data_IF_613679350903
#
_entry.id   IF_613679350903
#
_cell.length_a   1.000
_cell.length_b   1.000
_cell.length_c   1.000
_cell.angle_alpha   90.00
_cell.angle_beta   90.00
_cell.angle_gamma   90.00
#
_symmetry.space_group_name_H-M   'P 1'
#
loop_
_entity.id
_entity.type
_entity.pdbx_description
1 polymer ?
#
# COMPACT_ATOMS: atom_id res chain seq x y z
N UNK A 1 12.67 15.74 22.66
CA UNK A 1 12.45 15.44 21.38
C UNK A 1 12.10 14.14 20.96
N UNK A 2 13.75 13.44 20.88
CA UNK A 2 12.50 11.57 20.42
C UNK A 2 12.12 10.85 21.38
N UNK A 3 11.69 11.33 22.43
CA UNK A 3 10.83 11.04 23.28
C UNK A 3 9.46 11.30 22.90
N UNK A 4 9.06 12.63 22.71
CA UNK A 4 8.05 13.03 22.09
C UNK A 4 7.63 12.36 20.72
N UNK A 5 8.26 12.16 19.93
CA UNK A 5 8.07 12.15 18.57
C UNK A 5 7.71 10.81 18.32
N UNK A 6 8.39 9.50 19.39
CA UNK A 6 8.48 8.22 19.48
C UNK A 6 7.59 7.67 20.72
N UNK A 7 6.85 8.61 21.00
CA UNK A 7 5.96 8.61 21.86
C UNK A 7 4.53 9.26 21.90
N UNK A 8 4.35 10.24 22.58
CA UNK A 8 2.59 10.79 22.39
C UNK A 8 2.18 10.69 20.63
N UNK A 9 3.49 11.46 19.95
CA UNK A 9 3.54 11.79 18.55
C UNK A 9 3.30 10.58 17.50
N UNK A 10 3.94 9.64 17.63
CA UNK A 10 3.82 8.07 16.94
C UNK A 10 2.57 7.65 17.52
N UNK A 11 1.79 7.87 18.74
CA UNK A 11 0.39 7.26 19.23
C UNK A 11 -0.37 7.84 18.66
N UNK A 12 -0.63 9.36 18.39
CA UNK A 12 -1.48 10.13 17.94
C UNK A 12 -1.47 9.83 16.16
N UNK A 13 -0.16 9.55 15.20
CA UNK A 13 -0.21 9.58 14.19
C UNK A 13 -0.96 7.79 13.90
N UNK A 14 -0.41 6.91 14.86
CA UNK A 14 -1.57 5.72 14.99
C UNK A 14 -2.84 5.48 14.71
N UNK A 15 -3.34 6.30 16.00
CA UNK A 15 -4.79 6.97 15.62
C UNK A 15 -5.26 8.06 14.71
N UNK A 16 -4.68 8.58 13.91
CA UNK A 16 -5.12 9.27 12.46
C UNK A 16 -5.14 8.32 11.52
N UNK A 17 -3.84 7.85 11.50
CA UNK A 17 -3.87 6.70 10.21
C UNK A 17 -5.40 5.57 10.61
N UNK A 18 -5.12 4.87 11.48
CA UNK A 18 -6.18 3.89 11.49
C UNK A 18 -7.84 4.33 11.43
N UNK A 19 -8.05 5.65 12.67
CA UNK A 19 -9.39 5.76 12.16
C UNK A 19 -10.03 6.56 10.68
N UNK A 20 -8.55 7.15 10.33
CA UNK A 20 -8.93 7.72 8.59
C UNK A 20 -8.66 6.68 7.65
N UNK A 21 -8.26 5.73 8.01
CA UNK A 21 -8.42 4.35 6.92
C UNK A 21 -9.72 3.87 7.11
N UNK A 22 -10.38 3.46 8.22
CA UNK A 22 -11.61 2.82 8.75
C UNK A 22 -12.55 3.73 8.01
N UNK A 23 -12.35 5.08 8.68
CA UNK A 23 -13.69 6.33 7.52
C UNK A 23 -13.29 6.19 5.83
N UNK A 24 -12.43 5.84 5.44
CA UNK A 24 -12.58 5.65 4.26
C UNK A 24 -12.92 4.34 3.95
N UNK A 25 -12.71 2.87 4.34
CA UNK A 25 -13.48 1.79 4.46
C UNK A 25 -14.76 2.57 4.34
N UNK A 26 -15.51 2.85 5.34
CA UNK A 26 -16.87 3.16 5.72
C UNK A 26 -17.46 4.21 4.55
N UNK A 27 -16.85 5.07 4.45
CA UNK A 27 -17.23 6.15 2.95
C UNK A 27 -17.30 5.55 1.71
N UNK A 28 -16.38 4.61 1.38
CA UNK A 28 -16.58 3.63 0.31
C UNK A 28 -17.78 2.91 -0.05
N UNK A 29 -18.16 1.54 1.55
CA UNK A 29 -18.89 1.60 1.40
C UNK A 29 -20.29 1.90 1.14
N UNK A 30 -20.79 3.01 2.01
CA UNK A 30 -21.76 3.99 2.05
C UNK A 30 -21.91 4.49 0.73
N UNK A 31 -20.78 4.83 -0.16
CA UNK A 31 -20.81 5.39 -1.70
C UNK A 31 -21.32 4.44 -2.79
N UNK A 32 -21.42 2.98 -2.47
CA UNK A 32 -21.84 2.49 -3.32
C UNK A 32 -23.30 2.45 -3.50
N UNK A 33 -23.82 2.22 -5.13
CA UNK A 33 -24.97 2.08 -5.51
C UNK A 33 -26.01 1.28 -4.60
N UNK A 34 -26.95 1.00 -4.01
CA UNK A 34 -27.59 0.36 -3.24
C UNK A 34 -28.47 -0.59 -3.77
N UNK A 35 -28.80 -0.10 -4.93
CA UNK A 35 -29.15 -1.48 -5.68
C UNK A 35 -28.74 -1.73 -6.65
N UNK A 36 -27.79 -1.16 -7.53
CA UNK A 36 -26.69 -1.73 -8.36
C UNK A 36 -25.53 -2.91 -7.61
N UNK A 37 -25.33 -2.56 -6.63
CA UNK A 37 -23.83 -2.96 -5.59
C UNK A 37 -24.65 -4.24 -4.13
N UNK A 38 -25.28 -3.28 -3.31
CA UNK A 38 -25.37 -3.57 -2.10
C UNK A 38 -26.13 -4.50 -2.28
N UNK A 39 -27.26 -4.24 -2.77
CA UNK A 39 -28.37 -5.67 -2.29
C UNK A 39 -27.70 -6.37 -3.74
N UNK A 40 -27.32 -6.40 -5.04
CA UNK A 40 -26.99 -8.00 -5.58
C UNK A 40 -25.70 -8.51 -5.35
N UNK A 41 -24.93 -8.02 -4.56
CA UNK A 41 -23.74 -8.78 -3.87
C UNK A 41 -24.38 -9.42 -2.55
N UNK A 42 -25.34 -9.19 -2.04
CA UNK A 42 -26.24 -10.13 -1.19
C UNK A 42 -26.91 -11.07 -1.27
N UNK A 43 -27.72 -10.89 -2.47
CA UNK A 43 -28.54 -11.45 -2.96
C UNK A 43 -27.65 -12.73 -3.68
N UNK A 44 -26.65 -12.20 -4.05
CA UNK A 44 -25.80 -13.39 -5.49
C UNK A 44 -24.38 -14.09 -4.29
N UNK A 45 -24.38 -14.03 -2.65
CA UNK A 45 -22.91 -14.29 -1.92
C UNK A 45 -22.56 -15.07 -2.70
N UNK A 46 -23.02 -16.22 -3.34
CA UNK A 46 -22.42 -17.58 -3.93
C UNK A 46 -21.40 -17.34 -4.84
N UNK A 47 -21.74 -16.25 -5.85
CA UNK A 47 -20.82 -15.61 -6.53
C UNK A 47 -19.71 -14.38 -6.31
N UNK A 48 -20.73 -13.72 -5.85
CA UNK A 48 -20.36 -12.39 -5.20
C UNK A 48 -18.63 -12.85 -4.10
N UNK A 49 -18.55 -13.43 -3.21
CA UNK A 49 -17.61 -13.75 -2.56
C UNK A 49 -16.66 -14.17 -3.10
N UNK A 50 -16.75 -15.66 -3.88
CA UNK A 50 -15.63 -16.07 -4.33
C UNK A 50 -15.18 -15.17 -6.06
N UNK A 51 -16.09 -14.25 -6.37
CA UNK A 51 -15.52 -13.43 -7.60
C UNK A 51 -14.30 -12.46 -6.73
N UNK A 52 -14.76 -11.83 -5.61
CA UNK A 52 -13.94 -10.57 -4.64
C UNK A 52 -12.65 -11.35 -4.20
N UNK A 53 -12.82 -12.54 -3.88
CA UNK A 53 -11.66 -13.19 -3.56
C UNK A 53 -10.56 -13.34 -4.68
N UNK A 54 -11.19 -14.16 -5.86
CA UNK A 54 -10.54 -14.22 -7.24
C UNK A 54 -9.44 -13.27 -7.64
N UNK A 55 -10.61 -11.97 -7.94
CA UNK A 55 -9.88 -10.51 -8.21
C UNK A 55 -8.77 -10.26 -7.17
N UNK A 56 -8.92 -10.41 -6.26
CA UNK A 56 -8.05 -9.73 -4.98
C UNK A 56 -6.84 -10.92 -4.87
N UNK A 57 -6.97 -12.22 -4.89
CA UNK A 57 -6.19 -12.69 -5.11
C UNK A 57 -4.37 -12.78 -6.50
N UNK A 58 -5.45 -12.37 -7.95
CA UNK A 58 -5.12 -12.36 -8.64
C UNK A 58 -4.18 -11.13 -8.79
N UNK A 59 -4.48 -10.22 -8.55
CA UNK A 59 -3.86 -8.60 -8.37
C UNK A 59 -2.49 -8.97 -7.32
N UNK A 60 -2.60 -9.71 -6.35
CA UNK A 60 -1.67 -9.65 -5.30
C UNK A 60 -0.52 -10.95 -5.86
N UNK A 61 -0.75 -11.59 -6.69
CA UNK A 61 0.14 -12.24 -7.72
C UNK A 61 0.99 -11.38 -9.13
N UNK A 62 2.40 -11.32 -8.76
CA UNK A 62 3.26 -11.09 -10.36
C UNK A 62 2.37 -11.57 -11.67
N UNK A 63 1.80 -11.31 -12.74
CA UNK A 63 1.62 -12.01 -13.62
C UNK A 63 0.25 -12.44 -13.43
N UNK A 64 -0.51 -12.60 -12.37
CA UNK A 64 -1.91 -12.69 -11.92
C UNK A 64 -3.17 -12.19 -12.84
N UNK A 65 -2.43 -11.16 -13.84
CA UNK A 65 -3.83 -10.21 -14.42
C UNK A 65 -2.60 -10.50 -15.69
N UNK A 66 -3.58 -10.27 -16.93
CA UNK A 66 -3.02 -9.92 -18.88
C UNK A 66 -2.70 -8.34 -18.25
N UNK A 67 -3.42 -7.48 -17.36
CA UNK A 67 -2.30 -6.23 -16.66
C UNK A 67 -1.44 -6.38 -16.64
N UNK A 68 -0.53 -7.30 -15.38
CA UNK A 68 0.43 -7.77 -15.21
C UNK A 68 1.75 -7.78 -15.75
N UNK A 69 1.27 -8.94 -17.10
CA UNK A 69 1.94 -9.55 -18.04
C UNK A 69 2.43 -9.03 -19.10
N UNK A 70 1.29 -7.69 -19.46
CA UNK A 70 1.47 -6.81 -20.70
C UNK A 70 2.81 -5.73 -19.97
N UNK A 71 3.10 -5.78 -19.12
CA UNK A 71 4.23 -4.25 -18.35
C UNK A 71 4.80 -4.93 -17.57
N UNK A 72 5.71 -6.08 -18.03
CA UNK A 72 6.30 -6.90 -16.71
C UNK A 72 7.43 -5.88 -16.27
N UNK A 73 7.59 -5.28 -16.88
CA UNK A 73 8.63 -3.79 -16.06
C UNK A 73 8.16 -2.75 -15.30
N UNK A 74 7.00 -2.56 -15.41
CA UNK A 74 6.49 -1.91 -14.65
C UNK A 74 5.56 -2.81 -13.44
N UNK A 75 5.50 -4.08 -13.59
CA UNK A 75 4.58 -4.95 -12.86
C UNK A 75 6.13 -5.31 -11.75
N UNK A 76 7.39 -5.61 -12.15
CA UNK A 76 8.05 -6.14 -11.02
C UNK A 76 8.64 -5.18 -10.30
N UNK A 77 8.97 -3.47 -10.92
CA UNK A 77 9.16 -2.33 -10.26
C UNK A 77 8.03 -2.44 -8.91
N UNK A 78 6.53 -2.00 -9.49
CA UNK A 78 5.70 -2.51 -8.31
C UNK A 78 5.95 -3.34 -7.29
N UNK A 79 5.93 -4.57 -7.59
CA UNK A 79 5.78 -5.47 -6.38
C UNK A 79 7.38 -5.10 -5.62
N UNK A 80 8.50 -4.48 -6.08
CA UNK A 80 9.60 -4.77 -5.50
C UNK A 80 9.18 -3.65 -4.34
N UNK A 81 8.75 -2.31 -5.11
CA UNK A 81 8.24 -1.22 -4.39
C UNK A 81 7.13 -1.48 -2.97
N UNK A 82 6.25 -2.42 -3.56
CA UNK A 82 5.37 -2.95 -2.38
C UNK A 82 5.63 -3.90 -1.35
N UNK A 83 6.27 -4.58 -1.79
CA UNK A 83 7.42 -6.04 -1.19
C UNK A 83 7.81 -4.80 0.28
N UNK A 84 8.61 -3.92 -0.25
CA UNK A 84 9.69 -3.44 0.94
C UNK A 84 8.37 -2.41 1.06
N UNK A 85 7.58 -1.73 1.40
CA UNK A 85 6.78 -0.85 1.59
C UNK A 85 5.35 -1.49 2.66
N UNK A 86 5.75 -2.83 2.14
CA UNK A 86 4.89 -3.83 3.49
C UNK A 86 5.40 -4.73 4.27
N UNK A 87 6.73 -5.47 3.38
CA UNK A 87 7.59 -6.38 4.70
C UNK A 87 8.28 -5.53 5.73
N UNK A 88 8.94 -4.14 5.09
CA UNK A 88 9.92 -3.75 5.72
C UNK A 88 9.33 -2.88 6.79
N UNK A 89 8.24 -1.66 7.17
CA UNK A 89 7.25 -1.46 8.22
C UNK A 89 7.10 -2.43 9.20
N UNK A 90 6.55 -3.91 8.64
CA UNK A 90 5.62 -4.69 9.43
C UNK A 90 6.67 -5.64 10.34
N UNK A 91 7.92 -6.05 9.20
CA UNK A 91 8.86 -6.72 10.59
C UNK A 91 9.95 -6.51 10.10
N UNK A 92 10.63 -5.30 9.94
CA UNK A 92 12.12 -4.88 10.79
C UNK A 92 11.94 -4.87 12.22
N UNK A 93 12.77 -5.18 12.73
CA UNK A 93 13.21 -4.99 14.30
C UNK A 93 12.67 -4.62 14.94
N UNK A 94 13.28 -2.82 14.49
CA UNK A 94 13.27 -1.68 15.19
C UNK A 94 11.72 -1.23 15.35
N UNK A 95 10.47 -1.36 13.88
CA UNK A 95 9.15 -1.59 13.92
C UNK A 95 8.59 -2.27 14.76
N UNK A 96 8.80 -4.00 14.61
CA UNK A 96 8.28 -5.08 15.53
C UNK A 96 8.27 -4.61 16.98
N UNK A 97 9.59 -3.87 17.79
CA UNK A 97 9.59 -3.45 18.74
C UNK A 97 8.79 -2.02 19.29
N UNK A 98 8.64 -1.01 18.46
CA UNK A 98 7.44 -0.61 18.38
C UNK A 98 6.39 -0.96 18.67
N UNK A 99 5.70 -1.68 17.59
CA UNK A 99 4.37 -2.45 17.34
C UNK A 99 4.21 -2.67 18.92
N UNK A 100 4.84 -3.55 19.39
CA UNK A 100 4.54 -4.23 20.98
C UNK A 100 5.05 -3.59 21.77
N UNK A 101 5.60 -2.84 21.96
CA UNK A 101 5.44 -1.66 22.91
C UNK A 101 4.00 -1.08 23.36
N UNK A 102 3.76 -0.53 21.99
CA UNK A 102 2.26 0.51 22.10
C UNK A 102 1.38 -0.42 21.98
N UNK A 103 1.27 -1.35 21.25
CA UNK A 103 0.24 -2.37 20.85
C UNK A 103 -0.03 -3.96 21.35
N UNK A 104 1.18 -4.16 22.26
CA UNK A 104 1.32 -5.56 22.66
C UNK A 104 1.27 -6.60 21.71
N UNK A 105 1.07 -6.28 20.36
CA UNK A 105 1.97 -7.28 19.31
C UNK A 105 2.96 -7.73 19.00
N UNK A 106 3.81 -8.38 19.42
CA UNK A 106 5.13 -9.30 18.91
C UNK A 106 4.63 -9.35 17.39
N UNK A 107 5.49 -9.07 16.28
CA UNK A 107 5.65 -9.95 14.88
C UNK A 107 6.94 -10.54 14.94
N UNK A 108 7.20 -11.39 14.06
CA UNK A 108 8.77 -12.05 13.63
C UNK A 108 9.48 -10.81 12.88
N UNK A 109 10.96 -10.69 13.06
CA UNK A 109 11.76 -10.21 12.60
C UNK A 109 12.11 -10.72 11.38
N UNK A 110 12.35 -9.52 10.10
CA UNK A 110 13.18 -10.09 9.20
C UNK A 110 14.78 -10.14 9.68
N UNK A 111 15.46 -10.87 8.97
CA UNK A 111 17.23 -10.95 8.52
C UNK A 111 17.67 -9.52 8.47
N UNK A 112 18.19 -8.59 9.04
CA UNK A 112 18.51 -7.67 8.85
C UNK A 112 19.08 -6.79 7.53
N UNK A 113 19.99 -8.21 6.40
CA UNK A 113 19.98 -7.93 5.33
C UNK A 113 19.34 -8.47 4.26
N UNK A 114 17.87 -8.91 4.60
CA UNK A 114 16.87 -8.91 3.78
C UNK A 114 15.69 -8.24 3.75
N UNK A 115 15.88 -6.71 4.96
CA UNK A 115 15.34 -5.92 5.03
C UNK A 115 16.50 -4.63 4.31
N UNK A 116 17.26 -4.25 4.04
CA UNK A 116 18.25 -3.61 3.73
C UNK A 116 18.22 -3.75 2.02
N UNK A 117 18.23 -5.13 1.45
CA UNK A 117 17.67 -5.53 -0.06
C UNK A 117 16.23 -4.75 -0.50
N UNK A 118 15.64 -5.23 0.40
CA UNK A 118 13.56 -4.65 0.27
C UNK A 118 13.87 -3.17 0.34
N UNK A 119 14.61 -2.94 0.95
CA UNK A 119 14.54 -0.81 1.21
C UNK A 119 15.51 -0.26 -0.18
N UNK A 120 16.39 -1.10 -0.52
CA UNK A 120 17.23 -0.47 -1.26
C UNK A 120 16.21 -0.57 -2.97
N UNK A 121 15.67 -2.22 -3.08
CA UNK A 121 15.24 -2.29 -4.10
C UNK A 121 13.42 -1.24 -4.28
N UNK A 122 13.16 -1.07 -3.20
CA UNK A 122 12.04 -0.06 -3.10
C UNK A 122 12.41 1.06 -3.38
N UNK A 123 13.77 1.83 -3.21
CA UNK A 123 13.62 3.06 -3.39
C UNK A 123 14.46 3.37 -5.06
N UNK A 124 15.39 2.15 -5.32
CA UNK A 124 15.42 2.19 -6.77
C UNK A 124 13.92 1.96 -7.67
N UNK A 125 12.88 0.90 -7.43
CA UNK A 125 11.79 1.33 -7.69
C UNK A 125 11.11 2.37 -7.93
N UNK A 126 10.72 3.30 -7.25
CA UNK A 126 9.90 4.37 -6.81
C UNK A 126 10.58 4.93 -7.72
N UNK A 127 12.02 5.04 -7.75
CA UNK A 127 12.70 6.31 -8.45
C UNK A 127 12.35 6.05 -9.84
N UNK A 128 12.44 4.81 -10.51
CA UNK A 128 11.95 3.97 -11.51
C UNK A 128 10.83 4.70 -12.32
N UNK A 129 9.52 4.16 -11.51
CA UNK A 129 8.15 4.40 -11.61
C UNK A 129 8.43 5.64 -11.66
N UNK A 130 8.69 6.77 -10.92
CA UNK A 130 8.86 7.89 -11.11
C UNK A 130 9.52 8.85 -12.26
N UNK A 131 10.52 7.66 -12.82
CA UNK A 131 10.87 8.33 -14.14
C UNK A 131 9.81 7.92 -15.51
N UNK A 132 9.47 6.71 -15.01
CA UNK A 132 8.40 6.13 -15.96
C UNK A 132 7.24 7.10 -16.02
N UNK A 133 6.69 7.64 -15.55
CA UNK A 133 5.74 8.45 -15.25
C UNK A 133 6.08 9.82 -15.81
N UNK A 134 7.35 10.28 -16.06
CA UNK A 134 7.96 11.32 -16.76
C UNK A 134 8.17 11.39 -18.80
N UNK A 135 8.61 9.63 -18.84
CA UNK A 135 8.70 9.18 -19.83
C UNK A 135 7.85 9.04 -20.70
N UNK A 136 7.03 8.46 -20.34
CA UNK A 136 5.36 7.60 -20.93
C UNK A 136 4.31 8.85 -20.82
N UNK A 137 4.14 9.57 -22.58
CA UNK A 137 3.06 10.27 -22.62
C UNK A 137 1.39 9.61 -22.21
N UNK A 138 1.52 8.76 -21.93
CA UNK A 138 0.24 8.40 -21.60
C UNK A 138 0.52 9.05 -19.97
N UNK A 139 1.12 8.45 -19.04
CA UNK A 139 1.33 8.67 -17.66
C UNK A 139 1.02 10.22 -17.46
N UNK A 140 2.24 10.67 -18.08
CA UNK A 140 2.21 12.23 -17.90
C UNK A 140 0.97 13.10 -18.18
N UNK A 141 0.32 12.42 -19.10
CA UNK A 141 -1.11 12.95 -19.27
C UNK A 141 -2.00 13.26 -17.53
N UNK A 142 -1.54 11.91 -16.96
CA UNK A 142 -2.37 11.39 -15.41
C UNK A 142 -1.79 12.41 -14.57
N UNK A 143 -0.37 12.80 -14.71
CA UNK A 143 0.46 13.38 -13.33
C UNK A 143 -0.52 14.09 -12.58
N UNK A 144 -0.70 14.66 -11.49
CA UNK A 144 -0.87 15.87 -11.28
C UNK A 144 -0.06 16.19 -9.27
N UNK A 145 0.35 17.33 -9.20
CA UNK A 145 0.99 17.86 -8.42
C UNK A 145 1.02 16.76 -6.89
N UNK A 146 -0.41 16.33 -6.75
CA UNK A 146 -0.54 15.14 -5.33
C UNK A 146 0.51 13.84 -5.59
N UNK A 147 0.00 13.48 -7.05
CA UNK A 147 1.09 12.23 -7.37
C UNK A 147 2.80 12.37 -6.75
N UNK A 148 3.16 13.52 -7.43
CA UNK A 148 4.44 13.58 -7.11
C UNK A 148 4.71 14.15 -5.66
N UNK A 149 4.06 14.74 -4.86
CA UNK A 149 4.41 14.99 -3.11
C UNK A 149 4.02 13.14 -2.54
N UNK A 150 2.95 12.56 -3.51
CA UNK A 150 2.67 11.09 -2.38
C UNK A 150 4.16 10.27 -3.23
N UNK A 151 4.60 9.98 -3.97
CA UNK A 151 5.64 9.63 -4.62
C UNK A 151 6.88 9.96 -3.41
N UNK A 152 7.05 11.27 -3.46
CA UNK A 152 7.86 11.98 -2.50
C UNK A 152 7.92 11.42 -0.66
N UNK A 153 6.33 11.60 -0.70
CA UNK A 153 6.04 10.82 0.81
C UNK A 153 6.58 9.26 1.61
N UNK A 154 6.00 8.66 -0.04
CA UNK A 154 6.64 7.30 0.26
C UNK A 154 8.15 7.52 -0.17
N UNK A 155 9.04 7.54 -0.20
CA UNK A 155 10.75 7.93 -0.69
C UNK A 155 11.07 7.76 0.75
N UNK A 156 10.61 9.19 1.01
CA UNK A 156 11.35 9.77 2.19
C UNK A 156 11.78 8.69 3.11
N UNK A 157 10.43 7.87 4.40
CA UNK A 157 10.69 7.40 5.34
C UNK A 157 11.66 6.58 4.87
N UNK A 158 11.81 5.30 3.33
CA UNK A 158 12.72 4.59 3.06
C UNK A 158 13.91 5.09 3.21
N UNK A 159 14.31 6.42 2.37
CA UNK A 159 15.74 6.67 2.13
C UNK A 159 16.28 7.55 3.43
N UNK A 160 15.78 8.02 4.44
CA UNK A 160 16.06 8.23 5.44
C UNK A 160 16.62 7.02 6.39
N UNK A 161 15.47 6.15 6.64
CA UNK A 161 15.52 4.89 7.06
C UNK A 161 17.01 4.16 6.90
N UNK A 162 16.95 3.99 5.61
CA UNK A 162 18.54 3.51 4.93
C UNK A 162 19.77 4.15 5.44
N UNK A 163 19.44 5.61 5.04
CA UNK A 163 20.19 6.04 5.50
C UNK A 163 20.86 5.89 7.30
N UNK A 164 20.17 6.11 7.96
CA UNK A 164 19.88 6.14 9.44
C UNK A 164 21.14 4.39 9.37
N UNK A 165 20.46 3.28 8.72
CA UNK A 165 21.40 2.24 8.48
C UNK A 165 22.83 2.82 8.32
N UNK A 166 23.29 3.34 7.41
CA UNK A 166 24.37 3.13 6.80
C UNK A 166 25.32 4.23 6.79
N UNK A 167 24.80 5.52 7.84
CA UNK A 167 25.76 6.50 7.83
C UNK A 167 25.34 6.49 9.15
N UNK A 168 26.48 5.97 9.67
CA UNK A 168 26.54 5.89 11.27
C UNK A 168 27.26 7.08 12.23
N UNK A 169 27.63 8.10 11.34
CA UNK A 169 28.13 9.53 11.85
C UNK A 169 26.76 10.19 12.15
N UNK A 170 25.96 10.26 11.47
CA UNK A 170 24.77 11.24 11.50
C UNK A 170 23.78 10.65 11.93
N UNK A 171 23.24 9.43 12.33
CA UNK A 171 22.46 8.19 12.73
C UNK A 171 21.59 8.97 13.72
N UNK A 172 21.88 10.04 14.72
CA UNK A 172 20.44 10.45 15.78
C UNK A 172 19.86 11.74 14.43
N UNK A 173 20.66 11.86 13.45
CA UNK A 173 19.93 13.30 12.20
C UNK A 173 18.96 12.33 11.62
N UNK A 174 19.48 10.96 11.01
CA UNK A 174 18.93 10.12 10.32
C UNK A 174 17.35 9.46 11.09
N UNK A 175 17.59 9.17 12.19
CA UNK A 175 16.86 8.61 12.64
C UNK A 175 15.30 9.32 12.57
N UNK A 176 15.67 10.69 13.53
CA UNK A 176 14.75 11.97 13.26
C UNK A 176 14.07 12.33 12.52
N UNK A 177 14.71 12.11 11.00
CA UNK A 177 14.13 12.49 10.18
C UNK A 177 13.23 11.16 9.53
N UNK A 178 14.06 9.95 9.52
CA UNK A 178 12.94 8.75 10.03
C UNK A 178 11.37 8.59 10.29
N UNK A 179 11.51 8.50 11.46
CA UNK A 179 10.36 8.93 12.30
C UNK A 179 9.87 10.07 12.07
N UNK A 180 10.04 11.04 11.45
CA UNK A 180 9.23 12.47 11.10
C UNK A 180 8.67 12.10 9.93
N UNK A 181 9.11 11.40 8.91
CA UNK A 181 9.25 11.09 7.27
C UNK A 181 7.15 10.35 8.20
N UNK A 182 8.27 8.98 8.61
CA UNK A 182 7.30 7.94 8.70
C UNK A 182 5.71 8.20 9.46
N UNK A 183 5.90 9.11 10.72
CA UNK A 183 4.70 9.98 11.28
C UNK A 183 4.27 11.06 10.19
N UNK A 184 4.59 11.71 9.45
CA UNK A 184 4.19 12.10 8.28
C UNK A 184 3.80 11.29 7.28
N UNK A 185 3.94 10.23 6.94
CA UNK A 185 3.47 9.59 6.04
C UNK A 185 2.16 8.56 6.50
N UNK A 186 2.03 7.91 7.67
CA UNK A 186 0.87 7.80 8.67
C UNK A 186 -0.33 8.66 8.62
N UNK A 187 -0.08 10.00 9.07
CA UNK A 187 -0.76 11.42 9.33
C UNK A 187 -1.67 11.58 7.78
N UNK A 188 -0.87 11.44 6.52
CA UNK A 188 -1.25 11.97 5.95
C UNK A 188 -1.91 11.25 4.55
N UNK A 189 -1.45 9.45 5.18
CA UNK A 189 -1.99 8.60 4.46
C UNK A 189 -3.49 8.07 3.94
N UNK A 190 -4.66 8.20 5.31
CA UNK A 190 -5.80 8.19 4.96
C UNK A 190 -6.62 9.58 4.55
N UNK A 191 -5.57 10.60 4.12
CA UNK A 191 -6.27 11.96 3.11
C UNK A 191 -5.41 11.93 1.78
N UNK A 192 -5.03 11.64 1.17
CA UNK A 192 -4.08 11.16 0.28
C UNK A 192 -4.75 9.75 -0.75
N UNK A 193 -3.90 9.95 -2.11
CA UNK A 193 -4.32 8.63 -2.36
C UNK A 193 -3.70 7.21 -1.76
N UNK A 194 -2.59 7.53 -0.74
CA UNK A 194 -1.96 6.11 -0.05
C UNK A 194 -3.42 5.54 0.43
N UNK A 195 -4.69 6.02 0.82
CA UNK A 195 -5.80 5.28 1.58
C UNK A 195 -5.71 4.15 0.55
N UNK A 196 -5.23 4.11 -0.75
CA UNK A 196 -4.95 2.82 -1.42
C UNK A 196 -4.89 1.43 -0.43
N UNK A 197 -4.00 1.72 0.04
CA UNK A 197 -3.65 0.87 1.45
C UNK A 197 -4.89 -0.31 1.53
N UNK A 198 -6.27 0.83 2.09
CA UNK A 198 -6.80 -0.16 2.29
C UNK A 198 -8.13 -0.63 0.85
N UNK A 199 -7.91 0.82 0.35
CA UNK A 199 -9.52 0.86 -0.64
C UNK A 199 -8.82 0.22 -2.35
N UNK A 200 -7.57 -0.61 -2.19
CA UNK A 200 -6.84 -1.21 -2.89
C UNK A 200 -7.78 -2.80 -2.68
N UNK A 201 -8.47 -3.57 -1.49
CA UNK A 201 -9.00 -4.18 -1.49
C UNK A 201 -10.30 -4.60 -1.82
N UNK A 202 -10.95 -3.28 -1.36
CA UNK A 202 -12.58 -2.91 -1.65
C UNK A 202 -12.69 -2.49 -2.93
N UNK A 203 -11.96 -2.05 -3.68
CA UNK A 203 -12.06 -1.70 -5.12
C UNK A 203 -11.75 -2.97 -6.34
N UNK A 204 -11.01 -3.84 -5.65
CA UNK A 204 -10.90 -5.28 -6.27
C UNK A 204 -11.79 -6.31 -6.06
N UNK A 205 -12.54 -6.37 -4.75
CA UNK A 205 -13.47 -7.20 -3.94
C UNK A 205 -14.67 -6.76 -4.91
N UNK A 206 -14.71 -5.36 -5.46
CA UNK A 206 -16.16 -4.48 -6.35
C UNK A 206 -15.86 -5.39 -7.24
N UNK A 207 -14.80 -5.03 -8.24
CA UNK A 207 -15.01 -4.94 -9.58
C UNK A 207 -14.79 -6.91 -9.85
N UNK A 208 -14.25 -7.75 -9.16
CA UNK A 208 -14.22 -8.84 -9.05
C UNK A 208 -15.59 -9.52 -8.55
N UNK A 209 -16.57 -8.88 -7.58
CA UNK A 209 -18.23 -9.07 -7.46
C UNK A 209 -18.11 -9.15 -8.71
N UNK A 210 -18.71 -7.72 -9.79
CA UNK A 210 -19.15 -7.33 -10.72
C UNK A 210 -19.14 -8.24 -12.00
N UNK A 211 -17.99 -8.84 -11.99
CA UNK A 211 -17.66 -9.59 -13.41
C UNK A 211 -18.19 -10.83 -13.11
N UNK A 212 -18.46 -11.32 -11.84
CA UNK A 212 -18.86 -12.51 -11.18
C UNK A 212 -20.25 -12.89 -11.67
N UNK A 213 -21.04 -11.56 -11.10
CA UNK A 213 -22.59 -11.77 -10.69
C UNK A 213 -22.76 -10.78 -12.56
N UNK A 214 -22.34 -9.63 -12.26
CA UNK A 214 -23.17 -9.08 -13.96
C UNK A 214 -22.74 -9.11 -14.93
N UNK A 215 -21.58 -9.54 -15.24
CA UNK A 215 -21.01 -9.61 -16.29
C UNK A 215 -20.46 -11.52 -16.78
N UNK A 216 -20.95 -12.32 -16.48
CA UNK A 216 -21.04 -13.48 -16.80
C UNK A 216 -19.49 -14.46 -16.22
N UNK A 217 -19.25 -13.88 -15.58
CA UNK A 217 -17.61 -14.41 -15.02
C UNK A 217 -17.55 -15.90 -13.86
N UNK A 218 -19.15 -15.65 -13.55
CA UNK A 218 -19.83 -17.64 -13.31
C UNK A 218 -20.02 -18.29 -14.14
N UNK A 219 -20.43 -17.86 -15.64
CA UNK A 219 -21.09 -18.85 -16.19
C UNK A 219 -20.20 -18.81 -17.63
N UNK A 220 -18.95 -17.98 -17.56
CA UNK A 220 -17.95 -18.09 -18.92
C UNK A 220 -17.10 -19.27 -18.87
N UNK A 221 -16.64 -19.85 -17.41
CA UNK A 221 -15.58 -20.16 -17.19
C UNK A 221 -14.51 -19.05 -16.55
N UNK A 222 -13.03 -19.86 -16.23
CA UNK A 222 -12.17 -19.27 -15.61
C UNK A 222 -11.64 -18.02 -16.54
N UNK A 223 -12.14 -17.49 -17.73
CA UNK A 223 -11.61 -16.70 -18.15
C UNK A 223 -11.96 -15.26 -17.70
N UNK A 224 -12.61 -14.93 -16.59
CA UNK A 224 -12.09 -13.17 -16.00
C UNK A 224 -11.31 -12.67 -16.49
N UNK A 225 -11.48 -11.31 -17.04
CA UNK A 225 -10.52 -10.46 -17.41
C UNK A 225 -9.69 -9.46 -16.35
N UNK A 226 -8.53 -10.76 -16.24
CA UNK A 226 -7.55 -9.56 -15.34
C UNK A 226 -6.21 -9.69 -16.33
#
# INVERSE_FOLDING_TARGET
>A
MLDFITGPLFVISLVIFTVGMLARVFLYVRGLDWRLERIAYRYHTDRSIPGALASIFKWLIPGGTDGWRTQPVATTLFFLLHFGAVLVPLFLLGHTVLLERYVGISLPSLPGTLADILSVLSLVAILLLAARRMTSPALRQLNSRADWFILLLTFLPFATGLMARLDTSAYQSWIVLHVLSGELFLILAPFTKLSHIVLFFLSRAQIGMDFAIKRGGATRGGAFPW
#
